data_IF_039905488692
#
_entry.id   IF_039905488692
#
_cell.length_a   1.000
_cell.length_b   1.000
_cell.length_c   1.000
_cell.angle_alpha   90.00
_cell.angle_beta   90.00
_cell.angle_gamma   90.00
#
_symmetry.space_group_name_H-M   'P 1'
#
loop_
_entity.id
_entity.type
_entity.pdbx_description
1 polymer ?
#
# COMPACT_ATOMS: atom_id res chain seq x y z
N UNK A 1 22.94 -0.40 8.68
CA UNK A 1 21.90 -0.74 7.94
C UNK A 1 21.01 0.43 7.10
N UNK A 2 21.26 0.44 5.85
CA UNK A 2 20.45 1.46 5.03
C UNK A 2 19.44 1.05 4.55
N UNK A 3 18.54 1.90 4.94
CA UNK A 3 16.86 1.55 4.13
C UNK A 3 16.65 2.53 3.08
N UNK A 4 16.44 2.00 2.07
CA UNK A 4 16.17 2.38 0.87
C UNK A 4 14.47 2.46 0.79
N UNK A 5 13.70 3.39 0.78
CA UNK A 5 12.33 3.61 0.18
C UNK A 5 12.51 3.85 -0.88
N UNK A 6 12.07 2.32 -1.68
CA UNK A 6 11.95 2.60 -2.99
C UNK A 6 10.38 2.82 -3.82
N UNK A 7 9.92 3.84 -3.89
CA UNK A 7 8.34 4.44 -3.76
C UNK A 7 8.30 5.38 -2.76
N UNK A 8 8.98 6.88 -2.19
CA UNK A 8 8.64 7.41 -1.41
C UNK A 8 7.29 7.90 -1.52
N UNK A 9 5.88 7.54 -1.99
CA UNK A 9 5.23 8.09 -1.92
C UNK A 9 4.22 8.10 -0.91
N UNK A 10 2.30 7.90 -0.10
CA UNK A 10 2.35 7.96 0.88
C UNK A 10 2.89 7.50 1.85
N UNK A 11 2.90 6.12 1.82
CA UNK A 11 2.86 4.81 2.79
C UNK A 11 4.82 5.19 3.10
N UNK A 12 5.60 4.99 1.76
CA UNK A 12 7.06 5.43 1.53
C UNK A 12 7.72 6.74 2.59
N UNK A 13 7.06 7.60 2.26
CA UNK A 13 7.27 8.99 3.05
C UNK A 13 7.09 8.73 4.89
N UNK A 14 5.67 8.34 5.19
CA UNK A 14 5.55 8.33 6.54
C UNK A 14 6.75 7.05 7.23
N UNK A 15 6.85 5.67 6.75
CA UNK A 15 7.76 4.82 6.86
C UNK A 15 9.15 5.25 7.29
N UNK A 16 9.11 5.97 5.87
CA UNK A 16 11.10 6.74 5.80
C UNK A 16 11.17 8.00 6.71
N UNK A 17 10.07 8.54 6.59
CA UNK A 17 9.94 9.99 7.49
C UNK A 17 10.34 9.89 9.38
N UNK A 18 9.74 8.73 9.67
CA UNK A 18 9.60 8.32 10.95
C UNK A 18 10.77 7.06 11.45
N UNK A 19 11.34 6.68 10.34
CA UNK A 19 12.58 5.72 10.22
C UNK A 19 13.75 6.87 10.65
N UNK A 20 13.95 8.05 9.80
CA UNK A 20 14.96 9.02 9.76
C UNK A 20 14.88 9.91 10.74
N UNK A 21 13.60 10.38 11.22
CA UNK A 21 13.63 11.39 11.97
C UNK A 21 14.00 10.52 13.65
N UNK A 22 14.45 9.28 13.87
CA UNK A 22 14.72 7.68 15.01
C UNK A 22 16.10 8.03 14.82
N UNK A 23 16.66 8.88 13.17
CA UNK A 23 18.27 8.21 13.75
C UNK A 23 18.71 7.27 12.12
N UNK A 24 17.73 6.31 12.08
CA UNK A 24 18.19 5.32 11.03
C UNK A 24 18.85 6.23 9.60
N UNK A 25 19.81 5.37 9.04
CA UNK A 25 19.69 5.74 7.63
C UNK A 25 19.07 5.65 6.48
N UNK A 26 18.33 6.59 6.10
CA UNK A 26 17.43 6.44 5.22
C UNK A 26 17.48 7.25 3.72
N UNK A 27 17.43 6.43 2.66
CA UNK A 27 17.27 7.45 0.95
C UNK A 27 16.35 6.86 0.56
N UNK A 28 15.15 8.22 0.33
CA UNK A 28 14.44 7.80 -0.77
C UNK A 28 14.20 7.90 -2.31
N UNK A 29 13.35 7.22 -2.78
CA UNK A 29 13.41 6.91 -4.44
C UNK A 29 11.58 6.96 -4.57
N UNK A 30 11.72 8.43 -5.22
CA UNK A 30 10.33 8.15 -5.73
C UNK A 30 9.64 9.05 -7.32
N UNK A 31 8.49 9.73 -7.25
CA UNK A 31 8.44 10.21 -8.07
C UNK A 31 8.92 11.72 -7.93
N UNK A 32 9.69 12.51 -8.97
CA UNK A 32 10.75 13.66 -9.45
C UNK A 32 9.83 14.99 -8.80
N UNK A 33 7.96 15.16 -8.99
CA UNK A 33 8.24 16.05 -8.85
C UNK A 33 8.23 16.21 -6.54
N UNK A 34 7.59 14.97 -6.26
CA UNK A 34 7.87 14.96 -4.44
C UNK A 34 9.18 14.78 -4.28
N UNK A 35 10.40 14.31 -4.80
CA UNK A 35 11.50 14.07 -4.84
C UNK A 35 11.99 15.16 -4.68
N UNK A 36 12.23 15.91 -5.97
CA UNK A 36 12.42 17.71 -5.83
C UNK A 36 11.85 18.80 -4.64
N UNK A 37 10.05 18.56 -4.48
CA UNK A 37 10.38 19.41 -3.36
C UNK A 37 10.97 18.53 -2.44
N UNK A 38 11.11 17.26 -1.97
CA UNK A 38 12.03 16.62 -0.51
C UNK A 38 13.17 17.71 -0.79
N UNK A 39 13.99 17.50 -1.81
CA UNK A 39 15.44 17.95 -2.18
C UNK A 39 15.58 19.60 -1.61
N UNK A 40 14.51 20.02 -2.22
CA UNK A 40 14.20 21.40 -1.88
C UNK A 40 13.95 22.17 -0.49
N UNK A 41 13.34 21.85 -0.05
CA UNK A 41 12.83 21.71 1.09
C UNK A 41 12.59 21.30 2.06
N UNK A 42 12.88 19.67 2.40
CA UNK A 42 13.06 18.43 2.97
C UNK A 42 11.55 18.41 3.37
N UNK A 43 11.47 17.04 3.40
CA UNK A 43 9.86 16.18 3.72
C UNK A 43 9.34 16.73 5.00
N UNK A 44 7.99 17.63 4.69
CA UNK A 44 6.84 17.62 5.45
C UNK A 44 6.18 16.31 6.22
N UNK A 45 6.62 15.90 7.25
CA UNK A 45 5.70 15.00 8.06
C UNK A 45 5.04 15.55 8.92
N UNK A 46 3.84 15.81 8.81
CA UNK A 46 2.40 16.07 9.62
C UNK A 46 2.04 15.34 10.86
N UNK A 47 2.01 15.10 11.80
CA UNK A 47 1.46 14.28 13.21
C UNK A 47 0.30 14.68 13.36
N UNK A 48 -1.13 14.19 14.14
CA UNK A 48 -1.70 14.98 14.59
C UNK A 48 -1.54 15.91 15.94
N UNK A 49 0.04 15.74 16.05
CA UNK A 49 0.61 16.60 17.62
C UNK A 49 1.46 17.49 17.09
N UNK A 50 2.47 17.09 15.94
CA UNK A 50 3.22 17.75 15.43
C UNK A 50 4.05 17.84 14.25
N UNK A 51 4.52 18.78 13.39
CA UNK A 51 4.88 18.85 11.85
C UNK A 51 6.48 18.78 12.38
N UNK A 52 7.00 17.89 11.20
CA UNK A 52 8.83 18.34 11.57
C UNK A 52 9.21 18.33 9.78
N UNK A 53 10.16 18.78 9.43
CA UNK A 53 10.96 19.26 8.25
C UNK A 53 12.18 18.12 8.62
N UNK A 54 12.39 17.43 7.75
CA UNK A 54 13.11 16.50 7.33
C UNK A 54 13.65 16.26 6.10
N UNK A 55 15.41 16.55 6.47
CA UNK A 55 16.19 16.49 5.09
C UNK A 55 16.43 15.43 4.82
N UNK A 56 15.15 14.28 4.51
CA UNK A 56 16.03 12.92 4.01
C UNK A 56 16.48 13.17 2.57
N UNK A 57 17.89 12.20 2.69
CA UNK A 57 18.35 12.01 1.35
C UNK A 57 17.76 11.33 0.05
N UNK A 58 17.67 11.93 -1.28
CA UNK A 58 16.99 11.28 -2.02
C UNK A 58 17.72 10.83 -3.50
N UNK A 59 17.64 9.89 -4.08
CA UNK A 59 18.31 9.54 -5.14
C UNK A 59 17.14 9.45 -5.94
N UNK A 60 17.60 9.96 -7.12
CA UNK A 60 16.60 10.42 -8.34
C UNK A 60 16.45 9.24 -9.40
N UNK A 61 16.71 8.01 -9.12
CA UNK A 61 16.92 7.12 -9.72
C UNK A 61 17.72 5.64 -8.90
N UNK A 62 17.31 4.27 -9.53
CA UNK A 62 18.44 3.60 -8.96
C UNK A 62 19.74 3.26 -8.97
N UNK A 63 20.21 3.81 -10.34
CA UNK A 63 21.75 4.04 -10.45
C UNK A 63 22.57 4.96 -9.59
N UNK A 64 22.19 6.08 -8.71
CA UNK A 64 22.59 6.83 -7.36
C UNK A 64 22.65 6.08 -6.38
N UNK A 65 21.95 4.88 -5.87
CA UNK A 65 21.46 4.21 -5.18
C UNK A 65 23.41 3.14 -4.78
N UNK A 66 23.81 2.77 -5.87
CA UNK A 66 25.28 2.02 -5.82
C UNK A 66 26.31 3.31 -5.36
N UNK A 67 27.08 2.30 -4.70
CA UNK A 67 27.27 0.79 -4.40
C UNK A 67 26.43 0.56 -3.96
N UNK A 68 25.71 -0.77 -4.05
CA UNK A 68 24.69 -1.42 -2.64
C UNK A 68 26.09 -2.74 -1.71
N UNK A 69 25.43 -2.47 -0.51
CA UNK A 69 26.27 -3.53 0.56
C UNK A 69 25.35 -4.43 0.79
N UNK A 70 25.93 -5.30 1.63
CA UNK A 70 25.13 -6.38 2.72
C UNK A 70 24.31 -5.48 3.76
N UNK A 71 24.96 -4.01 4.14
CA UNK A 71 23.93 -3.39 5.16
C UNK A 71 22.81 -2.87 4.69
N UNK A 72 22.50 -2.87 2.98
CA UNK A 72 21.41 -2.06 2.42
C UNK A 72 19.82 -2.93 2.43
N UNK A 73 18.39 -2.27 2.84
CA UNK A 73 17.84 -3.11 2.02
C UNK A 73 16.49 -1.68 1.50
N UNK A 74 15.64 -2.64 0.85
CA UNK A 74 14.42 -2.36 0.13
C UNK A 74 13.19 -2.16 0.90
N UNK A 75 12.92 -1.32 1.27
CA UNK A 75 11.18 -1.32 1.18
C UNK A 75 10.58 -0.46 -0.32
N UNK A 76 10.09 -1.55 -0.86
CA UNK A 76 9.48 -1.66 -1.71
C UNK A 76 7.88 -1.01 -1.69
N UNK A 77 7.60 -0.08 -1.86
CA UNK A 77 6.56 1.02 -1.18
C UNK A 77 6.16 1.44 -2.43
N UNK A 78 6.25 1.50 -3.68
CA UNK A 78 5.54 2.08 -4.66
C UNK A 78 4.07 1.23 -5.38
N UNK A 79 3.71 1.52 -6.15
CA UNK A 79 2.42 0.44 -6.51
C UNK A 79 2.28 -0.25 -6.70
N UNK A 80 1.54 -0.71 -7.03
CA UNK A 80 2.02 -2.99 -7.21
C UNK A 80 2.04 -2.46 -8.95
N UNK A 81 1.42 -2.19 -10.07
CA UNK A 81 1.30 -1.70 -11.56
C UNK A 81 3.15 -1.87 -11.54
N UNK A 82 3.86 -1.04 -11.00
CA UNK A 82 5.44 -0.62 -10.65
C UNK A 82 6.67 -1.32 -10.92
N UNK A 83 5.85 -2.85 -9.69
CA UNK A 83 6.88 -3.48 -9.34
C UNK A 83 7.95 -4.22 -10.04
N UNK A 84 7.15 -4.54 -11.24
CA UNK A 84 8.20 -5.27 -12.41
C UNK A 84 9.40 -4.37 -13.17
N UNK A 85 8.92 -3.48 -12.90
CA UNK A 85 9.87 -1.93 -13.33
C UNK A 85 11.36 -1.55 -12.44
N UNK A 86 10.65 -1.10 -11.05
CA UNK A 86 11.22 -0.70 -10.47
C UNK A 86 12.39 -2.15 -9.63
N UNK A 87 11.76 -3.53 -9.76
CA UNK A 87 12.65 -4.36 -9.42
C UNK A 87 13.81 -4.12 -10.66
N UNK A 88 13.35 -4.41 -11.82
CA UNK A 88 14.33 -4.54 -13.45
C UNK A 88 15.17 -3.46 -12.83
N UNK A 89 14.98 -1.81 -12.22
CA UNK A 89 15.73 -0.80 -12.11
C UNK A 89 16.89 -0.89 -11.13
N UNK A 90 16.50 -1.62 -10.33
CA UNK A 90 17.28 -2.06 -8.94
C UNK A 90 18.30 -3.09 -9.83
N UNK A 91 17.94 -4.36 -10.41
CA UNK A 91 18.93 -5.16 -11.05
C UNK A 91 19.82 -4.25 -11.75
N UNK A 92 19.07 -4.06 -12.66
CA UNK A 92 20.16 -2.81 -13.70
C UNK A 92 21.06 -2.00 -13.41
N UNK A 93 20.80 -1.17 -12.22
CA UNK A 93 21.65 -0.65 -11.41
C UNK A 93 22.75 -1.21 -10.32
N UNK A 94 22.73 -2.33 -10.54
CA UNK A 94 23.74 -3.59 -10.30
C UNK A 94 23.97 -3.91 -8.79
N UNK A 95 22.34 -3.74 -7.90
CA UNK A 95 21.94 -4.92 -7.09
C UNK A 95 21.90 -5.75 -7.22
N UNK A 96 22.44 -6.83 -5.96
CA UNK A 96 22.93 -8.52 -6.08
C UNK A 96 21.60 -8.98 -5.64
N UNK A 97 21.55 -9.93 -6.12
CA UNK A 97 20.67 -10.83 -6.15
C UNK A 97 20.13 -10.92 -4.36
N UNK A 98 20.96 -10.95 -4.04
CA UNK A 98 20.93 -10.95 -2.00
C UNK A 98 20.50 -10.00 -1.51
N UNK A 99 19.99 -9.22 -2.15
CA UNK A 99 19.28 -7.74 -1.55
C UNK A 99 17.86 -7.58 -1.17
N UNK A 100 17.88 -7.60 0.33
CA UNK A 100 16.83 -8.05 0.60
C UNK A 100 15.73 -7.16 0.09
N UNK A 101 14.21 -7.70 0.06
CA UNK A 101 13.17 -6.69 -0.25
C UNK A 101 12.19 -6.93 0.07
N UNK A 102 11.76 -5.87 0.85
CA UNK A 102 10.69 -5.81 1.93
C UNK A 102 9.20 -5.26 1.33
N UNK A 103 8.33 -6.22 0.48
CA UNK A 103 7.11 -5.84 0.07
C UNK A 103 6.29 -5.19 0.29
N UNK A 104 6.26 -3.66 0.67
CA UNK A 104 5.28 -2.97 1.54
C UNK A 104 3.85 -2.76 0.84
N UNK A 105 3.80 -3.16 -0.87
CA UNK A 105 2.40 -2.85 -1.26
C UNK A 105 1.33 -3.79 -0.32
N UNK A 106 -0.13 -3.26 -1.02
CA UNK A 106 -1.52 -3.78 -0.81
C UNK A 106 -1.47 -5.42 -1.53
N UNK A 107 -1.43 -5.80 -2.35
CA UNK A 107 -1.59 -6.95 -3.37
C UNK A 107 -0.63 -7.55 -2.58
N UNK A 108 -0.98 -9.24 -2.58
CA UNK A 108 -0.58 -10.56 -2.46
C UNK A 108 0.58 -10.90 -3.39
N UNK A 109 0.56 -10.00 -4.47
CA UNK A 109 1.61 -10.61 -5.78
C UNK A 109 2.83 -9.96 -5.90
N UNK A 110 3.12 -9.39 -4.92
CA UNK A 110 4.36 -8.56 -5.12
C UNK A 110 5.34 -9.57 -4.77
N UNK A 111 5.34 -10.18 -3.75
CA UNK A 111 6.55 -11.26 -3.61
C UNK A 111 6.95 -12.24 -4.24
N UNK A 112 5.27 -12.86 -5.00
CA UNK A 112 5.97 -13.89 -5.89
C UNK A 112 6.96 -13.04 -6.93
N UNK A 113 6.54 -12.13 -7.96
CA UNK A 113 7.06 -11.03 -8.47
C UNK A 113 8.75 -10.83 -8.69
N UNK A 114 8.68 -10.23 -6.93
CA UNK A 114 10.18 -10.07 -6.80
C UNK A 114 11.03 -11.38 -6.57
N UNK A 115 10.98 -12.18 -6.46
CA UNK A 115 11.60 -14.03 -6.29
C UNK A 115 12.08 -14.27 -7.49
N UNK A 116 11.39 -13.55 -8.80
CA UNK A 116 12.06 -13.54 -10.08
C UNK A 116 13.25 -12.64 -10.31
N UNK A 117 13.41 -12.04 -9.25
CA UNK A 117 14.55 -10.83 -9.81
C UNK A 117 16.05 -11.25 -8.16
N UNK A 118 15.14 -11.22 -7.41
CA UNK A 118 16.07 -11.59 -5.73
C UNK A 118 15.32 -12.31 -4.58
N UNK A 119 16.54 -12.79 -4.33
CA UNK A 119 16.82 -14.10 -3.44
C UNK A 119 15.89 -14.09 -1.79
N UNK A 120 15.96 -12.49 -1.53
CA UNK A 120 15.62 -13.15 0.15
C UNK A 120 14.72 -11.71 0.12
N UNK A 121 13.22 -12.21 -0.29
CA UNK A 121 11.86 -11.57 -0.28
C UNK A 121 11.35 -11.68 1.50
N UNK A 122 10.64 -10.31 1.91
CA UNK A 122 10.55 -10.25 3.02
C UNK A 122 8.54 -9.75 2.84
N UNK A 123 7.07 -10.64 3.08
CA UNK A 123 6.35 -9.71 2.95
C UNK A 123 6.02 -8.86 3.79
N UNK A 124 5.09 -7.68 3.62
CA UNK A 124 5.27 -7.13 4.57
C UNK A 124 3.71 -6.57 4.93
N UNK A 125 2.68 -6.33 6.13
CA UNK A 125 1.81 -6.29 6.12
C UNK A 125 1.31 -4.92 6.89
N UNK A 126 0.68 -4.03 6.27
CA UNK A 126 0.62 -2.22 6.54
C UNK A 126 -0.92 -1.96 7.10
N UNK A 127 -0.79 -1.50 8.10
CA UNK A 127 -1.87 -1.11 8.72
C UNK A 127 -1.73 0.41 9.32
N UNK A 128 -1.64 1.50 8.10
CA UNK A 128 -1.12 2.49 8.18
C UNK A 128 -1.90 3.38 7.67
N UNK A 129 -2.47 4.49 7.94
CA UNK A 129 -3.13 5.34 7.51
C UNK A 129 -2.19 6.66 6.77
N UNK A 130 -1.88 7.10 5.78
CA UNK A 130 -1.14 8.58 5.12
C UNK A 130 -1.98 9.06 4.26
N UNK A 131 -1.82 10.53 4.43
CA UNK A 131 -2.70 11.52 3.20
C UNK A 131 -1.50 11.60 2.46
N UNK A 132 -1.36 11.78 1.39
CA UNK A 132 -0.52 12.86 0.15
C UNK A 132 -0.83 13.37 -1.03
N UNK A 133 -1.29 14.30 -0.65
CA UNK A 133 -1.83 15.39 -1.81
C UNK A 133 -1.05 15.96 -2.64
N UNK A 134 -0.13 16.54 -1.46
CA UNK A 134 1.01 17.65 -1.91
C UNK A 134 2.09 17.09 -2.19
N UNK A 135 2.65 17.65 -3.37
CA UNK A 135 4.41 17.54 -3.34
C UNK A 135 4.92 17.71 -2.08
N UNK A 136 6.02 16.81 -1.67
CA UNK A 136 6.91 17.21 -0.57
C UNK A 136 6.69 17.74 0.74
N UNK A 137 5.12 16.76 1.09
CA UNK A 137 4.17 16.77 2.14
C UNK A 137 3.58 15.65 2.18
N UNK A 138 3.46 14.76 3.61
CA UNK A 138 2.99 13.57 4.13
C UNK A 138 1.80 13.74 5.14
N UNK A 139 0.98 13.82 5.54
CA UNK A 139 0.42 13.62 7.22
C UNK A 139 0.07 12.30 7.22
N UNK A 140 -0.06 11.69 8.77
CA UNK A 140 -0.11 10.45 9.53
C UNK A 140 -0.95 10.91 10.50
N UNK A 141 -2.22 10.74 10.11
CA UNK A 141 -2.87 11.42 11.27
C UNK A 141 -3.12 10.10 12.67
N UNK A 142 -2.62 8.79 13.00
CA UNK A 142 -2.74 7.75 13.74
C UNK A 142 -2.20 8.43 15.16
N UNK A 143 -2.56 8.00 16.18
CA UNK A 143 -1.96 8.21 17.10
C UNK A 143 -2.47 7.37 18.44
N UNK A 144 -1.72 6.51 19.47
CA UNK A 144 -0.41 6.61 19.73
C UNK A 144 0.95 6.24 19.48
N UNK A 145 0.28 4.84 18.44
CA UNK A 145 0.91 4.66 17.53
C UNK A 145 0.70 5.09 15.75
N UNK A 146 1.97 5.19 15.09
CA UNK A 146 1.70 5.74 13.72
C UNK A 146 0.95 4.82 13.00
N UNK A 147 1.06 3.65 13.18
CA UNK A 147 0.52 2.42 12.29
C UNK A 147 0.88 1.11 13.07
N UNK A 148 0.23 0.17 12.69
CA UNK A 148 0.86 -1.34 12.98
C UNK A 148 1.21 -2.34 11.34
N UNK A 149 2.44 -2.97 12.07
CA UNK A 149 3.48 -3.26 10.77
C UNK A 149 3.50 -4.89 10.99
N UNK A 150 3.39 -5.41 10.46
CA UNK A 150 3.50 -7.39 10.33
C UNK A 150 4.78 -7.79 9.30
N UNK A 151 5.99 -8.26 9.88
CA UNK A 151 7.11 -8.90 9.19
C UNK A 151 7.65 -9.93 8.86
N UNK A 152 7.68 -10.56 7.63
CA UNK A 152 8.03 -12.12 7.93
C UNK A 152 8.46 -12.42 6.20
N UNK A 153 9.37 -13.71 6.28
CA UNK A 153 9.94 -13.87 5.05
C UNK A 153 8.84 -14.43 4.54
N UNK A 154 9.23 -14.23 2.37
CA UNK A 154 8.10 -14.86 1.38
C UNK A 154 8.62 -16.26 1.47
N UNK A 155 7.92 -16.92 1.40
CA UNK A 155 6.15 -17.39 1.45
C UNK A 155 5.95 -17.50 2.83
N UNK A 156 6.94 -18.03 3.97
CA UNK A 156 6.78 -18.04 5.21
C UNK A 156 7.93 -17.96 6.09
N UNK A 157 8.22 -18.11 7.60
CA UNK A 157 9.02 -18.44 8.54
C UNK A 157 10.30 -16.86 8.60
N UNK A 158 10.36 -16.64 9.37
CA UNK A 158 11.08 -15.34 10.14
C UNK A 158 12.68 -15.77 10.00
N UNK A 159 13.57 -14.33 10.03
CA UNK A 159 14.90 -14.14 10.43
C UNK A 159 15.21 -13.23 11.33
N UNK A 160 16.59 -13.17 11.42
CA UNK A 160 17.13 -12.12 12.28
C UNK A 160 16.51 -10.92 11.27
N UNK A 161 17.15 -10.60 10.27
CA UNK A 161 16.31 -9.68 9.44
C UNK A 161 15.51 -8.81 10.02
N UNK A 162 13.89 -9.57 10.02
CA UNK A 162 12.84 -9.54 10.37
C UNK A 162 12.72 -8.91 11.36
N UNK A 163 13.38 -9.61 12.20
CA UNK A 163 13.50 -8.93 13.94
C UNK A 163 14.26 -7.20 14.01
N UNK A 164 14.78 -7.14 13.57
CA UNK A 164 15.81 -5.74 13.00
C UNK A 164 15.00 -4.66 12.65
N UNK A 165 14.35 -5.10 11.39
CA UNK A 165 13.62 -3.98 11.03
C UNK A 165 12.02 -3.78 11.89
N UNK A 166 11.65 -4.71 12.38
CA UNK A 166 10.23 -4.58 13.24
C UNK A 166 10.86 -3.70 14.40
N UNK A 167 12.06 -4.16 14.92
CA UNK A 167 12.76 -3.19 15.86
C UNK A 167 12.84 -1.58 15.89
N UNK A 168 13.54 -1.55 14.58
CA UNK A 168 13.67 -0.27 14.04
C UNK A 168 12.09 0.49 13.96
N UNK A 169 11.41 0.02 13.57
CA UNK A 169 9.91 0.21 13.16
C UNK A 169 8.98 0.51 14.42
N UNK A 170 9.35 -0.01 15.60
CA UNK A 170 9.20 -0.20 16.84
C UNK A 170 9.69 1.61 17.80
N UNK A 171 10.90 1.24 17.06
CA UNK A 171 11.62 2.52 18.01
C UNK A 171 11.45 3.99 17.39
N UNK A 172 10.55 3.39 16.16
CA UNK A 172 10.40 4.60 15.03
C UNK A 172 8.41 5.20 15.46
N UNK A 173 7.95 4.43 16.50
CA UNK A 173 6.44 4.90 17.25
C UNK A 173 5.87 3.98 16.00
N UNK A 174 6.14 3.06 15.11
CA UNK A 174 4.73 1.88 14.63
C UNK A 174 4.50 1.14 16.21
N UNK A 175 3.81 0.35 16.11
CA UNK A 175 3.47 -1.23 16.82
C UNK A 175 3.74 -2.21 15.71
N UNK A 176 5.10 -2.66 15.70
CA UNK A 176 5.46 -4.08 14.76
C UNK A 176 6.01 -5.49 15.47
N UNK A 177 5.94 -6.08 14.59
CA UNK A 177 5.91 -7.29 14.71
C UNK A 177 6.26 -8.67 13.94
N UNK A 178 7.14 -9.46 14.37
CA UNK A 178 7.98 -10.34 13.69
C UNK A 178 6.62 -12.04 13.37
N UNK A 179 5.58 -12.00 11.73
CA UNK A 179 4.72 -13.09 11.81
C UNK A 179 5.26 -13.75 10.56
N UNK A 180 5.62 -14.78 11.32
CA UNK A 180 6.01 -15.88 10.30
C UNK A 180 4.97 -16.96 9.34
N UNK A 181 4.02 -16.28 9.55
CA UNK A 181 2.95 -15.84 8.68
C UNK A 181 2.22 -15.18 7.52
N UNK A 182 2.72 -13.49 7.78
CA UNK A 182 2.78 -12.64 7.15
C UNK A 182 1.67 -12.75 6.23
N UNK A 183 1.78 -13.93 5.29
CA UNK A 183 1.16 -13.22 3.93
C UNK A 183 -0.76 -13.46 4.44
N UNK A 184 -1.11 -14.57 5.47
CA UNK A 184 -2.25 -14.48 5.72
C UNK A 184 -2.75 -13.44 6.13
N UNK A 185 -2.20 -12.44 6.91
CA UNK A 185 -2.29 -10.90 7.67
C UNK A 185 -2.09 -10.34 6.53
N UNK A 186 -1.61 -10.38 5.59
CA UNK A 186 -1.45 -9.35 4.60
C UNK A 186 -2.36 -9.68 3.39
N UNK A 187 -2.84 -11.30 3.07
CA UNK A 187 -4.46 -11.75 2.15
C UNK A 187 -5.78 -11.06 2.92
N UNK A 188 -5.50 -11.05 4.48
CA UNK A 188 -6.94 -10.44 4.84
C UNK A 188 -7.16 -9.08 4.74
N UNK A 189 -5.96 -8.43 4.73
CA UNK A 189 -5.93 -6.89 4.51
C UNK A 189 -5.88 -6.65 2.73
N UNK A 190 -5.57 -7.31 2.33
CA UNK A 190 -6.15 -7.32 0.98
C UNK A 190 -7.37 -7.54 0.57
N UNK A 191 -8.23 -8.46 1.26
CA UNK A 191 -9.74 -8.44 1.26
C UNK A 191 -10.31 -7.26 1.53
N UNK A 192 -10.23 -6.50 2.76
CA UNK A 192 -10.65 -5.26 2.85
C UNK A 192 -10.07 -4.38 2.23
N UNK A 193 -8.85 -4.28 1.48
CA UNK A 193 -8.79 -3.27 0.78
C UNK A 193 -9.39 -3.28 -0.79
N UNK A 194 -10.37 -4.59 -1.25
CA UNK A 194 -11.03 -4.69 -2.44
C UNK A 194 -12.10 -3.21 -2.42
N UNK A 195 -12.94 -2.79 -1.48
CA UNK A 195 -13.81 -2.15 -1.14
C UNK A 195 -12.73 -0.69 -1.56
N UNK A 196 -11.53 -0.44 -2.01
CA UNK A 196 -10.86 0.76 -1.84
C UNK A 196 -11.22 1.58 -3.54
N UNK A 197 -11.59 0.76 -4.22
CA UNK A 197 -11.62 1.37 -5.85
C UNK A 197 -13.72 1.52 -5.45
N UNK A 198 -14.59 0.91 -4.73
CA UNK A 198 -15.65 1.36 -4.39
C UNK A 198 -16.26 3.05 -3.77
N UNK A 199 -15.28 3.06 -3.00
CA UNK A 199 -14.79 4.23 -1.78
C UNK A 199 -14.72 5.32 -3.17
N UNK A 200 -13.49 5.67 -4.05
CA UNK A 200 -13.27 6.14 -4.78
C UNK A 200 -14.23 6.57 -5.64
N UNK A 201 -14.99 5.99 -6.79
CA UNK A 201 -15.41 5.91 -7.37
C UNK A 201 -16.98 6.42 -7.35
N UNK A 202 -17.51 6.65 -5.77
CA UNK A 202 -18.36 6.64 -5.13
C UNK A 202 -18.33 8.22 -4.33
N UNK A 203 -20.08 8.79 -4.29
CA UNK A 203 -20.09 9.90 -3.92
C UNK A 203 -19.96 9.61 -2.68
N UNK A 204 -19.54 8.29 -1.81
CA UNK A 204 -20.03 8.45 -0.70
C UNK A 204 -20.77 8.24 0.28
N UNK A 205 -22.09 8.81 -0.32
CA UNK A 205 -23.42 8.08 0.07
C UNK A 205 -24.19 6.61 -0.01
N UNK A 206 -25.42 6.01 0.47
CA UNK A 206 -25.95 4.92 0.29
C UNK A 206 -25.70 4.32 0.86
N UNK A 207 -25.92 2.55 0.63
CA UNK A 207 -25.47 1.73 1.50
C UNK A 207 -24.41 0.85 0.74
N UNK A 208 -23.05 0.83 1.25
CA UNK A 208 -21.71 -0.12 0.53
C UNK A 208 -21.89 -1.16 1.05
N UNK A 209 -22.50 -1.90 1.92
CA UNK A 209 -22.47 -3.27 2.72
C UNK A 209 -22.74 -4.25 1.59
N UNK A 210 -23.78 -4.21 1.18
CA UNK A 210 -24.66 -5.15 0.36
C UNK A 210 -22.88 -5.11 -0.96
N UNK A 211 -22.17 -4.11 -1.72
CA UNK A 211 -21.64 -4.09 -2.54
C UNK A 211 -19.98 -4.74 -1.86
N UNK A 212 -19.85 -4.27 -0.79
CA UNK A 212 -18.91 -4.68 -0.31
C UNK A 212 -18.50 -6.47 0.50
N UNK A 213 -20.10 -6.80 1.09
CA UNK A 213 -19.83 -8.15 0.80
C UNK A 213 -19.75 -9.35 -0.49
N UNK A 214 -20.95 -8.83 -1.56
CA UNK A 214 -20.66 -9.39 -3.12
C UNK A 214 -18.83 -9.09 -3.33
N UNK A 215 -17.84 -8.53 -3.01
CA UNK A 215 -16.76 -8.41 -3.58
C UNK A 215 -15.81 -9.09 -2.34
N UNK A 216 -16.44 -9.22 -1.26
CA UNK A 216 -15.18 -9.94 -0.59
C UNK A 216 -15.67 -11.81 -0.96
N UNK A 217 -17.22 -11.86 -1.10
CA UNK A 217 -17.45 -12.71 -1.30
C UNK A 217 -17.10 -13.75 -2.20
N UNK A 218 -17.32 -12.51 -3.85
CA UNK A 218 -16.36 -13.52 -4.89
C UNK A 218 -14.92 -13.56 -4.48
N UNK A 219 -13.97 -12.71 -3.76
CA UNK A 219 -12.79 -12.85 -3.64
C UNK A 219 -12.36 -14.37 -2.48
N UNK A 220 -13.24 -14.73 -1.85
CA UNK A 220 -13.10 -15.76 -0.57
C UNK A 220 -13.57 -16.65 -1.45
N UNK A 221 -14.33 -16.96 -2.57
CA UNK A 221 -14.41 -18.51 -3.23
C UNK A 221 -13.28 -18.89 -4.53
N UNK A 222 -12.93 -17.32 -4.91
CA UNK A 222 -11.83 -17.83 -5.80
C UNK A 222 -10.37 -18.48 -4.76
N UNK A 223 -10.20 -17.29 -3.75
CA UNK A 223 -8.84 -17.70 -3.03
C UNK A 223 -8.86 -18.94 -2.64
N UNK A 224 -10.26 -19.46 -2.10
CA UNK A 224 -10.40 -21.39 -1.34
C UNK A 224 -9.83 -21.78 -2.48
N UNK A 225 -10.50 -22.00 -3.91
CA UNK A 225 -10.10 -22.97 -4.90
C UNK A 225 -8.57 -22.74 -5.51
N UNK A 226 -8.15 -21.38 -4.83
CA UNK A 226 -6.72 -21.24 -5.09
C UNK A 226 -5.72 -22.15 -4.37
N UNK A 227 -6.21 -21.81 -3.02
CA UNK A 227 -5.56 -22.36 -1.74
C UNK A 227 -4.74 -21.31 -1.57
N UNK A 228 -5.36 -20.24 -1.57
CA UNK A 228 -5.02 -19.10 -0.87
C UNK A 228 -5.42 -18.74 0.62
N UNK A 229 -4.49 -18.81 1.34
CA UNK A 229 -5.15 -18.80 3.29
C UNK A 229 -4.59 -16.91 3.65
N UNK A 230 -6.39 -16.73 4.26
CA UNK A 230 -6.15 -15.56 4.66
C UNK A 230 -6.41 -15.51 6.42
N UNK A 231 -6.02 -14.30 7.27
CA UNK A 231 -6.56 -14.02 8.74
C UNK A 231 -8.41 -14.12 8.29
N UNK A 232 -8.78 -14.96 9.76
CA UNK A 232 -10.07 -14.16 9.78
C UNK A 232 -10.30 -12.54 9.75
N UNK A 233 -11.41 -12.30 9.35
CA UNK A 233 -11.23 -10.84 9.14
C UNK A 233 -11.65 -10.06 10.46
N UNK A 234 -12.55 -10.35 11.15
CA UNK A 234 -12.98 -10.06 12.57
C UNK A 234 -11.50 -9.97 13.45
N UNK A 235 -11.11 -10.83 13.57
CA UNK A 235 -9.66 -10.91 14.55
C UNK A 235 -8.81 -10.22 14.04
N UNK A 236 -8.71 -10.34 12.57
CA UNK A 236 -7.84 -8.96 11.79
C UNK A 236 -7.87 -7.44 12.14
N UNK A 237 -9.03 -7.39 11.88
CA UNK A 237 -9.59 -6.04 12.34
C UNK A 237 -9.14 -5.52 14.01
N UNK A 238 -9.93 -6.62 14.77
CA UNK A 238 -9.60 -6.41 15.88
C UNK A 238 -8.06 -5.80 16.60
N UNK A 239 -7.38 -6.57 15.94
CA UNK A 239 -6.07 -6.69 16.22
C UNK A 239 -5.17 -5.51 15.49
N UNK A 240 -5.45 -5.50 14.27
CA UNK A 240 -5.12 -3.89 13.94
C UNK A 240 -5.32 -2.51 14.92
N UNK A 241 -6.70 -2.73 14.95
CA UNK A 241 -7.04 -1.41 16.04
C UNK A 241 -6.72 -1.46 17.01
N UNK A 242 -6.20 -2.38 18.02
CA UNK A 242 -5.76 -2.75 19.27
C UNK A 242 -4.16 -2.27 19.41
N UNK A 243 -3.87 -2.75 18.24
CA UNK A 243 -2.09 -2.34 18.01
C UNK A 243 -2.12 -1.09 17.19
N UNK A 244 -3.32 -0.05 17.16
CA UNK A 244 -2.49 1.32 16.41
C UNK A 244 -3.04 2.25 17.40
N UNK A 245 -4.54 2.72 17.43
CA UNK A 245 -4.72 3.88 18.43
C UNK A 245 -6.18 4.46 17.21
N UNK A 246 -6.65 5.57 17.39
CA UNK A 246 -7.45 6.33 16.73
C UNK A 246 -6.75 7.48 15.97
N UNK A 247 -7.61 7.52 15.28
CA UNK A 247 -7.54 8.78 13.89
C UNK A 247 -7.79 9.92 14.50
N UNK A 248 -6.93 11.12 14.26
CA UNK A 248 -7.26 12.60 14.49
C UNK A 248 -6.36 13.38 13.61
N UNK A 249 -7.49 14.09 13.31
CA UNK A 249 -6.57 15.24 11.71
C UNK A 249 -6.15 16.27 12.90
N UNK A 250 -4.82 16.43 11.85
CA UNK A 250 -3.64 17.63 12.57
C UNK A 250 -4.56 19.09 12.44
N UNK A 251 -4.46 20.06 12.95
CA UNK A 251 -4.53 21.02 13.03
C UNK A 251 -4.64 21.92 11.60
N UNK A 252 -5.57 22.58 10.93
CA UNK A 252 -5.61 22.94 9.38
C UNK A 252 -6.41 21.93 8.77
N UNK A 253 -5.96 20.70 8.79
CA UNK A 253 -6.77 19.60 7.70
C UNK A 253 -7.80 19.10 8.44
N UNK A 254 -8.78 19.91 9.14
CA UNK A 254 -10.15 19.11 9.63
C UNK A 254 -10.95 19.21 8.45
N UNK A 255 -11.02 19.80 7.31
CA UNK A 255 -11.74 20.31 6.24
C UNK A 255 -11.95 18.49 5.49
N UNK A 256 -10.39 17.97 5.73
CA UNK A 256 -10.64 16.34 5.17
C UNK A 256 -12.29 15.36 5.59
N UNK A 257 -12.48 15.13 4.53
CA UNK A 257 -13.62 14.01 4.76
C UNK A 257 -12.99 12.56 4.92
N UNK A 258 -14.03 11.61 5.44
CA UNK A 258 -13.12 10.28 5.50
C UNK A 258 -12.13 9.48 4.28
N UNK A 259 -13.25 10.09 3.37
CA UNK A 259 -12.79 9.22 2.05
C UNK A 259 -11.53 9.82 1.66
N UNK A 260 -10.30 10.58 2.16
CA UNK A 260 -9.34 10.98 1.78
C UNK A 260 -7.96 10.03 2.44
N UNK A 261 -8.66 8.92 3.23
CA UNK A 261 -7.56 8.05 3.99
C UNK A 261 -7.66 6.42 2.95
N UNK A 262 -9.03 6.73 1.78
CA UNK A 262 -8.32 5.41 1.23
C UNK A 262 -7.55 5.83 -0.15
N UNK A 263 -6.46 5.19 -0.13
CA UNK A 263 -5.48 5.16 -1.44
C UNK A 263 -5.95 5.48 -2.66
N UNK A 264 -6.88 4.93 -3.16
CA UNK A 264 -7.61 4.93 -4.50
C UNK A 264 -8.16 6.05 -4.93
N UNK A 265 -9.11 6.45 -3.78
CA UNK A 265 -9.28 8.25 -3.84
C UNK A 265 -8.80 9.38 -4.02
N UNK A 266 -7.56 9.33 -3.04
CA UNK A 266 -6.05 10.19 -3.80
C UNK A 266 -5.30 9.86 -5.04
N UNK A 267 -5.42 8.79 -5.18
CA UNK A 267 -5.21 8.48 -6.65
C UNK A 267 -6.11 9.51 -7.89
N UNK A 268 -7.26 9.20 -7.81
CA UNK A 268 -8.87 9.85 -8.82
C UNK A 268 -8.58 11.32 -8.68
N UNK A 269 -8.33 11.73 -6.82
CA UNK A 269 -7.81 12.79 -6.56
C UNK A 269 -7.27 14.03 -7.04
N UNK A 270 -5.80 12.81 -7.04
CA UNK A 270 -4.48 13.53 -7.96
C UNK A 270 -4.62 14.00 -9.02
N UNK A 271 -5.05 13.28 -9.80
CA UNK A 271 -5.28 12.77 -11.71
C UNK A 271 -3.98 12.07 -11.92
N UNK A 272 -3.66 11.04 -11.05
CA UNK A 272 -2.32 10.39 -11.21
C UNK A 272 -2.41 9.57 -12.77
N UNK A 273 -3.73 9.48 -13.49
CA UNK A 273 -3.40 8.48 -14.62
C UNK A 273 -4.02 7.14 -14.13
N UNK A 274 -3.47 7.11 -12.94
CA UNK A 274 -4.30 5.19 -12.88
C UNK A 274 -4.31 4.87 -11.24
N UNK A 275 -4.95 3.77 -11.15
CA UNK A 275 -5.42 3.43 -9.75
C UNK A 275 -4.52 2.40 -9.56
N UNK A 276 -4.74 1.59 -8.41
CA UNK A 276 -4.89 -0.15 -7.63
C UNK A 276 -5.29 -1.07 -7.69
N UNK A 277 -6.41 -0.79 -8.50
CA UNK A 277 -7.99 -1.32 -8.82
C UNK A 277 -7.25 -2.90 -9.42
N UNK A 278 -6.40 -2.72 -10.88
CA UNK A 278 -5.95 -3.90 -11.22
C UNK A 278 -4.98 -4.92 -10.23
N UNK A 279 -4.57 -4.33 -9.64
CA UNK A 279 -3.87 -5.44 -8.63
C UNK A 279 -4.56 -5.51 -7.31
N UNK A 280 -5.80 -5.40 -6.88
CA UNK A 280 -6.62 -5.66 -6.28
C UNK A 280 -7.75 -6.27 -6.62
N UNK A 281 -8.69 -5.72 -7.15
CA UNK A 281 -9.95 -6.44 -7.65
C UNK A 281 -9.82 -7.39 -9.18
N UNK A 282 -8.98 -6.90 -9.90
CA UNK A 282 -8.17 -7.43 -11.35
C UNK A 282 -7.96 -8.85 -10.94
N UNK A 283 -6.50 -8.64 -10.06
CA UNK A 283 -6.13 -10.07 -9.35
C UNK A 283 -7.03 -10.79 -8.86
N UNK A 284 -8.36 -10.66 -8.23
CA UNK A 284 -9.37 -11.37 -8.02
C UNK A 284 -10.16 -12.38 -9.64
N UNK A 285 -10.52 -10.80 -10.65
CA UNK A 285 -10.66 -11.56 -11.55
C UNK A 285 -10.15 -12.18 -12.60
N UNK A 286 -8.56 -12.19 -12.70
CA UNK A 286 -7.80 -13.00 -13.26
C UNK A 286 -7.77 -14.48 -12.51
N UNK A 287 -8.17 -14.79 -11.32
CA UNK A 287 -7.73 -15.64 -10.47
C UNK A 287 -8.95 -16.34 -11.02
N UNK A 288 -10.46 -15.45 -10.88
CA UNK A 288 -11.99 -16.20 -11.44
C UNK A 288 -11.41 -16.66 -12.37
N UNK A 289 -11.04 -16.07 -13.41
CA UNK A 289 -10.84 -16.47 -15.22
C UNK A 289 -10.37 -17.91 -15.04
N UNK A 290 -9.05 -17.86 -14.47
CA UNK A 290 -8.45 -19.20 -14.23
C UNK A 290 -8.91 -20.27 -14.11
N UNK A 291 -9.73 -20.37 -13.00
CA UNK A 291 -10.45 -21.15 -12.22
C UNK A 291 -12.19 -21.49 -12.94
N UNK A 292 -12.60 -20.61 -13.66
CA UNK A 292 -13.50 -20.68 -14.04
C UNK A 292 -15.12 -20.36 -13.21
N UNK A 293 -14.63 -19.55 -12.19
CA UNK A 293 -15.50 -18.97 -11.27
C UNK A 293 -15.83 -17.74 -11.54
N UNK A 294 -17.15 -17.23 -11.64
CA UNK A 294 -17.37 -15.65 -12.51
C UNK A 294 -16.91 -14.67 -10.87
N UNK A 295 -16.53 -13.60 -11.29
CA UNK A 295 -16.32 -12.43 -10.40
C UNK A 295 -17.28 -10.91 -10.51
N UNK A 296 -18.08 -10.91 -11.16
CA UNK A 296 -18.43 -9.55 -11.76
C UNK A 296 -18.65 -8.20 -11.22
N UNK A 297 -19.18 -8.25 -9.71
CA UNK A 297 -18.28 -7.24 -8.93
C UNK A 297 -17.32 -6.64 -9.01
N UNK A 298 -16.03 -7.79 -9.12
CA UNK A 298 -15.15 -7.44 -9.05
C UNK A 298 -14.07 -6.41 -10.30
N UNK A 299 -14.93 -7.50 -11.44
CA UNK A 299 -14.92 -7.08 -12.85
C UNK A 299 -15.41 -5.57 -12.69
N UNK A 300 -17.05 -4.93 -13.00
CA UNK A 300 -17.06 -4.11 -13.17
C UNK A 300 -16.48 -2.97 -11.88
N UNK A 301 -16.20 -3.07 -10.88
CA UNK A 301 -15.66 -2.25 -10.08
C UNK A 301 -13.92 -2.16 -10.54
N UNK A 302 -13.19 -3.00 -10.93
CA UNK A 302 -11.78 -2.86 -11.53
C UNK A 302 -11.98 -1.76 -13.13
N UNK A 303 -12.72 -2.12 -13.67
CA UNK A 303 -12.73 -1.82 -14.79
C UNK A 303 -13.52 -0.04 -14.50
N UNK A 304 -14.32 -0.20 -14.17
CA UNK A 304 -15.08 1.68 -13.78
C UNK A 304 -13.96 2.35 -13.27
N UNK A 305 -12.97 1.90 -12.16
CA UNK A 305 -12.25 2.67 -11.72
C UNK A 305 -10.51 3.05 -12.48
N UNK A 306 -10.50 2.14 -13.09
CA UNK A 306 -9.29 2.06 -14.69
C UNK A 306 -9.69 2.99 -15.36
N UNK A 307 -10.77 3.15 -15.90
CA UNK A 307 -11.71 4.24 -16.97
C UNK A 307 -11.71 5.75 -16.61
N UNK A 308 -12.01 5.90 -14.75
CA UNK A 308 -11.94 6.69 -14.14
C UNK A 308 -10.78 7.26 -13.81
N UNK A 309 -10.01 6.78 -13.77
CA UNK A 309 -8.46 7.10 -13.61
C UNK A 309 -7.69 7.32 -15.04
N UNK A 310 -7.76 6.88 -16.24
CA UNK A 310 -7.42 6.87 -17.62
C UNK A 310 -7.98 8.16 -17.91
N UNK A 311 -9.29 8.80 -17.92
CA UNK A 311 -9.67 9.47 -18.49
C UNK A 311 -9.61 11.03 -17.40
N UNK A 312 -9.02 10.93 -16.48
CA UNK A 312 -8.62 12.54 -15.65
C UNK A 312 -10.15 12.42 -14.49
N UNK A 313 -10.92 11.86 -14.47
CA UNK A 313 -12.28 11.99 -13.72
C UNK A 313 -11.70 11.73 -12.54
N UNK A 314 -12.50 12.86 -12.11
CA UNK A 314 -12.69 12.96 -10.17
C UNK A 314 -13.44 11.79 -9.29
N UNK A 315 -12.93 11.42 -8.27
CA UNK A 315 -13.68 10.58 -7.14
C UNK A 315 -15.09 11.18 -7.02
N UNK A 316 -16.11 10.02 -6.86
CA UNK A 316 -17.57 10.58 -6.66
C UNK A 316 -18.56 10.10 -7.49
N UNK A 317 -18.20 10.39 -8.71
CA UNK A 317 -19.30 10.37 -10.00
C UNK A 317 -20.27 8.89 -9.81
N UNK A 318 -20.19 7.93 -8.99
CA UNK A 318 -21.65 7.17 -9.23
C UNK A 318 -21.77 6.83 -7.65
N UNK A 319 -23.14 6.18 -7.48
CA UNK A 319 -23.59 5.79 -6.76
C UNK A 319 -23.24 4.08 -6.31
N UNK A 320 -23.58 3.64 -5.07
CA UNK A 320 -23.09 1.81 -4.79
C UNK A 320 -24.42 1.38 -5.78
N UNK A 321 -25.47 1.39 -5.98
CA UNK A 321 -26.45 1.60 -6.25
C UNK A 321 -26.75 1.34 -7.86
N UNK A 322 -26.20 2.33 -8.55
CA UNK A 322 -26.02 2.37 -9.85
C UNK A 322 -25.18 0.93 -9.92
N UNK A 323 -23.96 0.93 -9.40
CA UNK A 323 -23.21 -0.07 -9.56
C UNK A 323 -23.85 -1.21 -9.61
N UNK A 324 -23.91 -1.52 -8.58
CA UNK A 324 -24.90 -2.91 -7.91
C UNK A 324 -25.69 -3.14 -9.42
N UNK A 325 -26.74 -2.17 -9.92
CA UNK A 325 -28.20 -2.31 -10.82
C UNK A 325 -27.34 -2.60 -12.02
N UNK A 326 -25.92 -2.15 -12.70
CA UNK A 326 -25.17 -2.00 -13.46
C UNK A 326 -24.78 -3.78 -13.34
N UNK A 327 -24.04 -4.03 -12.59
CA UNK A 327 -24.10 -5.96 -12.08
C UNK A 327 -24.92 -6.62 -12.50
N UNK A 328 -26.18 -6.44 -12.06
CA UNK A 328 -27.11 -7.26 -12.65
C UNK A 328 -27.35 -7.21 -13.87
N UNK A 329 -27.55 -6.51 -14.71
CA UNK A 329 -27.94 -6.09 -16.31
C UNK A 329 -26.95 -6.62 -16.83
N UNK A 330 -25.88 -6.81 -16.43
CA UNK A 330 -24.51 -7.73 -17.02
C UNK A 330 -24.02 -6.79 -17.70
N UNK A 331 -24.03 -5.54 -17.62
CA UNK A 331 -23.26 -4.20 -18.35
C UNK A 331 -21.93 -4.66 -17.58
N UNK A 332 -20.82 -4.81 -17.87
CA UNK A 332 -18.98 -4.52 -18.19
C UNK A 332 -18.87 -3.20 -18.10
N UNK A 333 -18.13 -3.08 -17.31
CA UNK A 333 -17.81 -1.41 -17.15
C UNK A 333 -16.33 -1.39 -18.41
#
# INVERSE_FOLDING_TARGET
MRIIIYGAGAIGSVLGGHLFRNGYSVEFVGNAAHMNAIKSHGLKLVTSEETFHLQVPVAENANELAPFTDDDIVMLCTKSQHTVKCLGQLKNSGAPSTLPIFCCQNSIWNEPIATRVFNRIYGVMLFVNAIFLTAGEVINPIRPKYGFIEIGCYPSGSDVLCKDVAQALRRSGFSSDVNERVMKSKSAKCLLNLSNALHAVTDGKGNFDAFEHELRREAIQVWSSAGIEWEDLESFKKRCHESTGTLKLPSGYEHFSRQVFVSSWQSLARGTGSIEAAQLNGDVVMLGNLLGIPTPYNELLWHTAEAMASSGEKPGKYTAEELATAVQQGIHG
#
